data_IF_051915632579
#
_entry.id   IF_051915632579
#
_cell.length_a   1.000
_cell.length_b   1.000
_cell.length_c   1.000
_cell.angle_alpha   90.00
_cell.angle_beta   90.00
_cell.angle_gamma   90.00
#
_symmetry.space_group_name_H-M   'P 1'
#
loop_
_entity.id
_entity.type
_entity.pdbx_description
1 polymer ?
#
# COMPACT_ATOMS: atom_id res chain seq x y z
N UNK A 1 42.95 19.96 13.95
CA UNK A 1 43.09 20.29 12.24
C UNK A 1 42.16 20.56 11.84
N UNK A 2 41.45 21.66 11.34
CA UNK A 2 40.09 21.84 10.54
C UNK A 2 40.31 22.01 9.64
N UNK A 3 39.89 21.31 8.86
CA UNK A 3 39.54 21.29 7.31
C UNK A 3 38.40 21.79 6.31
N UNK A 4 39.04 22.99 5.89
CA UNK A 4 37.69 24.36 5.37
C UNK A 4 37.55 23.70 3.75
N UNK A 5 36.20 22.75 3.82
CA UNK A 5 36.16 22.98 2.05
C UNK A 5 35.39 23.87 1.85
N UNK A 6 35.59 24.88 0.85
CA UNK A 6 35.61 25.81 -0.03
C UNK A 6 34.33 25.01 -1.26
N UNK A 7 33.30 25.53 -0.93
CA UNK A 7 31.98 25.09 -2.52
C UNK A 7 32.29 26.36 -3.45
N UNK A 8 32.41 25.53 -4.53
CA UNK A 8 32.55 26.88 -5.80
C UNK A 8 31.12 27.25 -6.21
N UNK A 9 30.36 28.15 -6.29
CA UNK A 9 28.88 28.46 -7.05
C UNK A 9 29.43 28.53 -8.56
N UNK A 10 28.85 27.09 -9.05
CA UNK A 10 29.16 27.76 -10.53
C UNK A 10 27.11 28.08 -11.42
N UNK A 11 27.10 29.22 -11.40
CA UNK A 11 25.54 29.69 -11.86
C UNK A 11 25.97 29.23 -13.22
N UNK A 12 24.79 28.64 -13.90
CA UNK A 12 24.60 28.39 -15.79
C UNK A 12 23.42 28.52 -15.78
N UNK A 13 22.95 30.09 -16.19
CA UNK A 13 21.85 30.33 -16.95
C UNK A 13 22.07 29.77 -18.04
N UNK A 14 21.15 29.05 -19.13
CA UNK A 14 20.71 28.55 -20.22
C UNK A 14 18.98 28.54 -20.61
N UNK A 15 18.24 29.58 -20.96
CA UNK A 15 16.78 29.96 -21.48
C UNK A 15 17.12 29.62 -23.05
N UNK A 16 16.03 28.35 -23.37
CA UNK A 16 15.26 28.42 -25.12
C UNK A 16 14.21 28.66 -24.36
N UNK A 17 13.53 29.33 -25.13
CA UNK A 17 12.37 29.39 -25.89
C UNK A 17 11.97 28.72 -27.49
N UNK A 18 11.14 27.67 -27.57
CA UNK A 18 10.36 27.70 -28.72
C UNK A 18 9.76 26.59 -28.23
N UNK A 19 8.32 26.21 -28.80
CA UNK A 19 7.70 26.36 -30.14
C UNK A 19 6.38 25.71 -29.69
N UNK A 20 4.71 26.51 -29.65
CA UNK A 20 4.09 25.73 -29.68
C UNK A 20 3.82 25.48 -31.19
N UNK A 21 2.83 23.78 -31.35
CA UNK A 21 2.18 24.03 -32.35
C UNK A 21 0.41 24.04 -31.66
N UNK A 22 -0.56 24.93 -32.41
CA UNK A 22 -2.45 24.58 -31.78
C UNK A 22 -2.32 23.59 -32.91
N UNK A 23 -3.09 21.90 -33.06
CA UNK A 23 -4.13 21.44 -33.63
C UNK A 23 -5.41 21.74 -32.97
N UNK A 24 -5.86 22.50 -33.76
CA UNK A 24 -7.85 22.62 -33.61
C UNK A 24 -8.04 21.19 -34.48
N UNK A 25 -9.65 21.15 -34.29
CA UNK A 25 -10.42 20.03 -34.69
C UNK A 25 -10.27 18.69 -34.66
N UNK A 26 -11.56 17.78 -34.30
CA UNK A 26 -12.88 18.09 -34.95
C UNK A 26 -13.74 17.50 -34.11
N UNK A 27 -15.15 18.08 -34.36
CA UNK A 27 -16.72 18.03 -33.91
C UNK A 27 -17.15 16.61 -34.75
N UNK A 28 -17.50 15.61 -33.76
CA UNK A 28 -18.87 14.91 -34.37
C UNK A 28 -19.28 14.19 -33.07
N UNK A 29 -20.71 14.82 -33.15
CA UNK A 29 -21.68 14.50 -32.80
C UNK A 29 -22.52 13.04 -33.71
N UNK A 30 -22.29 12.53 -32.40
CA UNK A 30 -23.10 11.20 -32.78
C UNK A 30 -24.40 10.72 -31.81
N UNK A 31 -25.63 11.44 -32.31
CA UNK A 31 -27.16 11.02 -31.33
C UNK A 31 -27.00 9.59 -31.91
N UNK A 32 -27.43 8.47 -31.27
CA UNK A 32 -28.61 7.69 -31.18
C UNK A 32 -29.53 7.39 -30.32
N UNK A 33 -30.66 8.18 -30.77
CA UNK A 33 -31.87 7.56 -29.71
C UNK A 33 -32.28 6.36 -30.43
N UNK A 34 -32.39 5.77 -29.47
CA UNK A 34 -33.44 4.49 -29.80
C UNK A 34 -34.19 3.97 -28.99
N UNK A 35 -35.66 4.47 -29.14
CA UNK A 35 -37.05 4.43 -28.43
C UNK A 35 -37.21 2.73 -27.76
N UNK A 36 -37.69 2.90 -26.87
CA UNK A 36 -38.85 2.54 -26.38
C UNK A 36 -39.23 1.07 -26.95
N UNK A 37 -39.40 -0.03 -25.67
CA UNK A 37 -40.49 -0.70 -26.28
C UNK A 37 -40.91 -1.55 -24.29
N UNK A 38 -42.04 -0.92 -24.09
CA UNK A 38 -43.08 -1.49 -23.17
C UNK A 38 -43.28 -3.05 -23.03
N UNK A 39 -43.53 -3.74 -22.49
CA UNK A 39 -44.16 -4.71 -22.11
C UNK A 39 -44.79 -5.05 -20.43
N UNK A 40 -45.56 -4.73 -20.10
CA UNK A 40 -45.99 -5.12 -18.87
C UNK A 40 -45.95 -6.59 -18.97
N UNK A 41 -45.75 -7.50 -17.85
CA UNK A 41 -46.84 -8.44 -17.12
C UNK A 41 -46.73 -8.95 -15.60
N UNK A 42 -47.44 -7.99 -14.36
CA UNK A 42 -47.43 -9.56 -13.55
C UNK A 42 -48.70 -9.57 -13.51
N UNK A 43 -48.93 -10.59 -12.41
CA UNK A 43 -48.23 -11.29 -11.58
C UNK A 43 -48.20 -12.73 -10.91
N UNK A 44 -47.53 -12.82 -10.09
CA UNK A 44 -47.95 -13.77 -8.72
C UNK A 44 -46.98 -14.39 -7.71
N UNK A 45 -47.86 -13.77 -6.60
CA UNK A 45 -47.36 -14.05 -5.57
C UNK A 45 -46.78 -15.82 -5.65
N UNK A 46 -45.94 -15.84 -4.77
CA UNK A 46 -45.63 -16.84 -3.54
C UNK A 46 -44.27 -16.25 -2.28
N UNK A 47 -44.78 -16.35 -1.10
CA UNK A 47 -44.69 -16.10 0.18
C UNK A 47 -43.77 -17.21 0.24
N UNK A 48 -42.60 -17.39 0.30
CA UNK A 48 -41.62 -18.01 1.09
C UNK A 48 -40.49 -17.75 1.93
N UNK A 49 -40.67 -17.45 3.25
CA UNK A 49 -39.92 -17.55 4.99
C UNK A 49 -38.46 -18.20 4.25
N UNK A 50 -38.20 -17.35 3.65
CA UNK A 50 -36.23 -17.72 4.00
C UNK A 50 -35.24 -17.25 5.27
N UNK A 51 -35.60 -18.18 5.90
CA UNK A 51 -34.62 -17.49 7.27
C UNK A 51 -33.11 -17.23 6.60
N UNK A 52 -33.02 -15.60 7.62
CA UNK A 52 -31.55 -15.48 7.42
C UNK A 52 -31.07 -15.85 8.33
N UNK A 53 -30.20 -17.25 7.56
CA UNK A 53 -28.93 -17.88 8.42
C UNK A 53 -27.56 -16.46 7.98
N UNK A 54 -27.58 -15.84 8.86
CA UNK A 54 -26.25 -14.78 8.73
C UNK A 54 -25.27 -16.38 8.66
N UNK A 55 -25.07 -16.18 7.00
CA UNK A 55 -23.36 -17.03 7.08
C UNK A 55 -21.98 -15.82 7.31
N UNK A 56 -22.18 -16.79 8.55
CA UNK A 56 -20.96 -16.20 9.24
C UNK A 56 -19.88 -16.14 8.10
N UNK A 57 -19.18 -15.09 7.47
CA UNK A 57 -18.10 -15.44 5.87
C UNK A 57 -16.60 -15.87 7.20
N UNK A 58 -16.51 -17.39 7.30
CA UNK A 58 -15.08 -17.72 7.70
C UNK A 58 -14.07 -17.21 6.96
N UNK A 59 -12.98 -16.43 7.47
CA UNK A 59 -12.09 -15.83 6.85
C UNK A 59 -11.36 -16.87 6.42
N UNK A 60 -10.62 -17.20 5.17
CA UNK A 60 -9.89 -18.45 5.22
C UNK A 60 -8.55 -18.28 6.16
N UNK A 61 -8.23 -19.28 6.71
CA UNK A 61 -7.15 -19.34 7.60
C UNK A 61 -6.08 -19.38 6.72
N UNK A 62 -4.66 -19.56 7.15
CA UNK A 62 -3.34 -19.47 6.50
C UNK A 62 -3.57 -20.90 5.62
N UNK A 63 -3.17 -20.63 4.39
CA UNK A 63 -3.43 -22.03 3.22
C UNK A 63 -1.95 -22.92 3.77
N UNK A 64 -2.08 -24.16 3.41
CA UNK A 64 -1.19 -24.62 3.81
C UNK A 64 0.04 -24.86 3.17
N UNK A 65 0.10 -24.08 1.64
CA UNK A 65 0.97 -23.62 0.92
C UNK A 65 2.12 -22.49 1.76
N UNK A 66 1.37 -21.67 2.34
CA UNK A 66 2.19 -20.69 3.17
C UNK A 66 2.63 -21.29 4.47
N UNK A 67 2.51 -22.46 4.55
CA UNK A 67 3.67 -22.71 5.74
C UNK A 67 5.15 -22.83 5.79
N UNK A 68 5.45 -22.12 7.26
CA UNK A 68 6.98 -22.55 7.11
C UNK A 68 7.78 -23.74 6.70
N UNK A 69 6.92 -24.71 6.26
CA UNK A 69 7.97 -25.99 6.18
C UNK A 69 7.92 -25.62 4.56
N UNK A 70 7.39 -25.12 4.16
CA UNK A 70 7.57 -24.66 2.38
C UNK A 70 8.29 -23.91 1.88
N UNK A 71 9.62 -23.69 1.82
CA UNK A 71 10.36 -22.19 1.78
C UNK A 71 9.79 -21.46 0.97
N UNK A 72 9.29 -22.45 -0.11
CA UNK A 72 9.14 -20.85 -1.70
C UNK A 72 7.82 -20.58 -1.10
N UNK A 73 6.60 -21.38 -0.76
CA UNK A 73 5.52 -20.63 -0.46
C UNK A 73 5.33 -19.53 0.99
N UNK A 74 6.49 -20.16 1.63
CA UNK A 74 6.48 -18.95 2.65
C UNK A 74 7.07 -17.81 2.18
N UNK A 75 8.20 -17.72 1.11
CA UNK A 75 8.61 -16.58 0.44
C UNK A 75 7.69 -15.91 -0.32
N UNK A 76 6.52 -16.16 -0.66
CA UNK A 76 5.29 -15.87 -1.85
C UNK A 76 4.32 -15.49 -0.42
N UNK A 77 4.26 -16.28 0.61
CA UNK A 77 3.11 -15.24 1.69
C UNK A 77 3.61 -14.02 2.53
N UNK A 78 5.21 -14.19 2.03
CA UNK A 78 5.65 -12.98 3.15
C UNK A 78 5.94 -11.67 2.08
N UNK A 79 6.17 -11.89 0.69
CA UNK A 79 6.17 -11.08 -0.60
C UNK A 79 4.64 -10.69 -0.04
N UNK A 80 3.72 -11.60 -0.22
CA UNK A 80 2.21 -10.49 -0.17
C UNK A 80 2.17 -10.06 1.08
N UNK A 81 2.48 -10.04 2.14
CA UNK A 81 2.42 -9.38 3.09
C UNK A 81 3.09 -8.03 3.37
N UNK A 82 4.15 -7.87 2.86
CA UNK A 82 4.94 -6.54 2.34
C UNK A 82 3.87 -6.09 1.02
N UNK A 83 3.34 -6.93 0.38
CA UNK A 83 2.49 -5.48 -0.63
C UNK A 83 1.16 -5.62 -0.52
N UNK A 84 1.03 -6.10 0.83
CA UNK A 84 -0.42 -5.64 1.53
C UNK A 84 -0.12 -4.67 2.55
N UNK A 85 0.91 -4.37 3.04
CA UNK A 85 1.29 -3.32 3.71
C UNK A 85 1.47 -2.06 3.08
N UNK A 86 2.42 -2.52 1.46
CA UNK A 86 2.19 -1.33 0.86
C UNK A 86 0.82 -0.95 0.67
N UNK A 87 0.00 -1.64 0.24
CA UNK A 87 -1.39 -0.98 -0.22
C UNK A 87 -2.16 -0.57 0.87
N UNK A 88 -1.47 -0.71 2.08
CA UNK A 88 -2.37 -0.10 3.35
C UNK A 88 -1.96 1.19 3.37
N UNK A 89 -0.85 1.45 3.19
CA UNK A 89 -0.26 2.79 2.91
C UNK A 89 -0.94 3.61 2.23
N UNK A 90 -0.63 3.51 0.76
CA UNK A 90 -1.04 4.09 -0.70
C UNK A 90 -2.70 3.98 -0.61
N UNK A 91 -3.32 3.06 0.56
CA UNK A 91 -5.28 3.26 0.24
C UNK A 91 -5.23 4.10 2.10
N UNK A 92 -4.64 4.85 1.84
CA UNK A 92 -4.38 5.38 3.58
C UNK A 92 -6.14 4.45 4.48
N UNK A 93 -5.10 3.28 4.68
CA UNK A 93 -5.93 2.43 5.82
C UNK A 93 -4.99 2.35 6.83
N UNK A 94 -4.77 3.05 7.92
CA UNK A 94 -3.91 2.50 9.12
C UNK A 94 -4.45 0.98 9.79
N UNK A 95 -5.67 0.50 9.48
CA UNK A 95 -6.51 -0.56 10.23
C UNK A 95 -5.62 -1.75 9.02
N UNK A 96 -5.79 -1.48 8.27
CA UNK A 96 -5.43 -2.45 7.07
C UNK A 96 -3.78 -3.01 7.44
N UNK A 97 -2.86 -1.72 7.55
CA UNK A 97 -1.52 -1.70 7.74
C UNK A 97 -1.29 -2.61 9.22
N UNK A 98 -1.70 -1.70 10.47
CA UNK A 98 -2.06 -2.86 11.80
C UNK A 98 -2.15 -3.97 11.81
N UNK A 99 -3.33 -5.01 11.43
CA UNK A 99 -3.48 -6.15 10.95
C UNK A 99 -2.83 -7.28 10.57
N UNK A 100 -1.66 -6.37 9.78
CA UNK A 100 -0.27 -7.26 9.14
C UNK A 100 0.65 -7.39 10.45
N UNK A 101 0.41 -6.47 11.43
CA UNK A 101 1.51 -6.69 12.35
C UNK A 101 1.45 -8.18 13.39
N UNK A 102 2.50 -8.46 14.17
CA UNK A 102 2.31 -9.45 14.93
C UNK A 102 1.68 -8.92 16.51
N UNK A 103 0.86 -9.79 16.97
CA UNK A 103 0.66 -8.95 18.68
C UNK A 103 2.00 -8.96 19.21
N UNK A 104 2.92 -9.40 19.39
CA UNK A 104 3.96 -8.57 19.80
C UNK A 104 5.31 -8.16 18.86
N UNK A 105 4.46 -6.99 18.35
CA UNK A 105 5.44 -5.85 18.00
C UNK A 105 5.41 -5.00 18.66
N UNK A 106 6.79 -4.40 19.00
CA UNK A 106 7.14 -3.55 20.12
C UNK A 106 6.52 -2.09 19.75
N UNK A 107 5.70 -1.63 20.80
CA UNK A 107 5.30 -0.58 20.67
C UNK A 107 3.99 -0.68 19.70
N UNK A 108 3.34 -1.81 19.73
CA UNK A 108 2.30 -1.60 18.74
C UNK A 108 1.39 -0.11 18.59
N UNK A 109 0.84 0.33 20.32
CA UNK A 109 -0.24 1.21 20.47
C UNK A 109 0.70 2.73 19.51
N UNK A 110 1.84 2.70 19.59
CA UNK A 110 2.66 3.73 19.33
C UNK A 110 2.78 3.64 17.69
N UNK A 111 3.19 2.60 17.39
CA UNK A 111 3.18 2.72 16.11
C UNK A 111 2.10 3.00 15.20
N UNK A 112 0.60 2.22 15.64
CA UNK A 112 -0.46 2.60 15.33
C UNK A 112 -0.70 4.21 15.16
N UNK A 113 -0.55 4.80 16.31
CA UNK A 113 -0.98 6.49 16.45
C UNK A 113 -0.23 6.49 15.61
N UNK A 114 1.28 6.38 15.19
CA UNK A 114 2.12 7.69 14.37
C UNK A 114 1.65 6.95 13.10
N UNK A 115 1.20 6.12 12.47
CA UNK A 115 0.94 5.67 11.15
C UNK A 115 -0.25 6.39 10.78
N UNK A 116 -1.35 6.31 11.63
CA UNK A 116 -2.38 6.83 11.30
C UNK A 116 -2.54 8.41 11.33
N UNK A 117 -1.85 9.19 12.09
CA UNK A 117 -1.52 10.59 12.42
C UNK A 117 -0.59 11.54 10.74
N UNK A 118 0.58 10.38 10.32
CA UNK A 118 0.75 10.06 9.39
C UNK A 118 -0.14 10.25 7.90
N UNK A 119 -0.91 9.24 8.06
CA UNK A 119 -2.01 9.07 6.37
C UNK A 119 -2.78 9.84 6.62
N UNK A 120 -3.72 10.59 7.71
CA UNK A 120 -4.08 11.71 8.25
C UNK A 120 -3.78 13.14 7.85
N UNK A 121 -2.42 12.74 7.89
CA UNK A 121 -1.53 14.45 7.30
C UNK A 121 -1.05 14.72 5.18
N UNK A 122 -1.17 13.56 4.96
CA UNK A 122 -1.30 13.09 4.00
C UNK A 122 -2.22 12.93 2.85
N UNK A 123 -2.49 13.32 2.00
CA UNK A 123 -3.07 13.75 0.48
C UNK A 123 -3.03 12.61 -0.34
N UNK A 124 -1.55 11.85 -0.99
CA UNK A 124 -1.25 11.40 -2.02
C UNK A 124 -0.11 10.67 -1.55
N UNK A 125 -0.27 9.11 -1.66
CA UNK A 125 0.97 8.30 -1.14
C UNK A 125 1.38 7.62 -2.23
N UNK A 126 2.00 7.35 -2.75
CA UNK A 126 2.87 6.12 -3.37
C UNK A 126 4.22 5.54 -2.77
N UNK A 127 4.28 4.44 -2.77
CA UNK A 127 5.11 3.64 -1.75
C UNK A 127 5.91 2.54 -2.84
N UNK A 128 7.13 2.13 -2.85
CA UNK A 128 7.73 1.02 -3.95
C UNK A 128 8.76 0.35 -3.01
N UNK A 129 8.59 -0.82 -2.06
CA UNK A 129 9.83 -1.82 -2.40
C UNK A 129 10.57 -2.47 -3.57
N UNK A 130 11.72 -2.41 -3.37
CA UNK A 130 12.58 -3.04 -3.69
C UNK A 130 13.33 -4.15 -2.86
N UNK A 131 13.04 -5.93 -3.14
CA UNK A 131 13.21 -6.29 -2.40
C UNK A 131 15.16 -7.03 -2.70
N UNK A 132 15.74 -6.80 -1.34
CA UNK A 132 17.46 -6.82 -1.86
C UNK A 132 17.95 -8.28 -1.28
N UNK A 133 16.99 -8.66 -0.17
CA UNK A 133 17.48 -10.00 -0.01
C UNK A 133 16.05 -10.49 1.17
N UNK A 134 15.84 -11.79 0.86
CA UNK A 134 14.56 -12.11 1.58
C UNK A 134 15.41 -14.02 2.27
N UNK A 135 15.59 -13.83 3.52
CA UNK A 135 15.22 -15.44 3.72
C UNK A 135 14.50 -15.79 5.10
N UNK A 136 14.31 -16.90 4.82
CA UNK A 136 13.14 -17.49 5.43
C UNK A 136 13.80 -19.26 6.31
N UNK A 137 13.56 -18.98 7.45
CA UNK A 137 14.25 -20.09 8.58
C UNK A 137 13.54 -20.30 9.24
N UNK A 138 12.45 -21.86 9.15
CA UNK A 138 11.55 -22.12 9.97
C UNK A 138 9.84 -20.65 10.15
N UNK A 139 9.50 -20.78 11.26
CA UNK A 139 8.61 -19.94 11.86
C UNK A 139 9.06 -18.32 11.64
N UNK A 140 10.32 -18.03 10.92
CA UNK A 140 10.90 -16.51 11.05
C UNK A 140 11.34 -16.36 9.56
N UNK A 141 11.06 -15.10 9.15
CA UNK A 141 11.79 -15.01 8.13
C UNK A 141 12.05 -13.58 8.34
N UNK A 142 13.42 -12.75 7.28
CA UNK A 142 13.58 -11.71 6.99
C UNK A 142 13.85 -11.09 5.73
N UNK A 143 13.28 -9.61 5.45
CA UNK A 143 13.41 -9.11 4.02
C UNK A 143 13.76 -8.07 4.52
N UNK A 144 14.86 -7.62 3.26
CA UNK A 144 15.38 -6.62 3.40
C UNK A 144 14.91 -5.94 1.78
N UNK A 145 14.71 -4.29 1.83
CA UNK A 145 13.93 -3.69 0.61
C UNK A 145 14.76 -1.82 0.65
N UNK A 146 15.07 -1.57 -0.09
CA UNK A 146 15.20 -0.61 -0.73
C UNK A 146 13.80 0.01 -0.78
N UNK A 147 13.62 0.77 0.01
CA UNK A 147 11.95 1.48 0.14
C UNK A 147 12.26 2.74 -0.17
N UNK A 148 10.91 3.09 -1.04
CA UNK A 148 11.23 4.73 -1.27
C UNK A 148 9.51 5.16 -1.23
N UNK A 149 9.21 5.66 -0.84
CA UNK A 149 8.11 6.88 -0.83
C UNK A 149 7.55 7.80 -0.59
N UNK A 150 6.98 8.44 -1.50
CA UNK A 150 6.63 9.35 -2.27
C UNK A 150 4.67 10.19 -1.53
N UNK A 151 5.13 11.33 -0.95
CA UNK A 151 3.74 11.43 -0.76
C UNK A 151 3.43 13.24 -0.47
N UNK A 152 2.27 13.66 -0.72
CA UNK A 152 2.24 15.23 -0.26
C UNK A 152 1.57 15.60 0.63
N UNK A 153 1.94 16.58 1.99
CA UNK A 153 1.62 16.74 2.67
C UNK A 153 0.37 17.59 2.66
N UNK A 154 -1.08 17.49 3.28
CA UNK A 154 -2.37 18.68 3.16
C UNK A 154 -1.83 19.89 3.62
N UNK A 155 -0.52 20.30 4.67
CA UNK A 155 -0.20 21.25 4.59
C UNK A 155 0.23 22.20 4.01
N UNK A 156 1.01 21.39 2.68
CA UNK A 156 1.88 21.47 1.52
C UNK A 156 1.57 21.22 0.31
N UNK A 157 0.08 21.31 -0.35
CA UNK A 157 -0.06 20.44 -1.53
C UNK A 157 0.48 20.88 -2.69
N UNK A 158 1.26 21.54 -2.89
CA UNK A 158 2.14 21.85 -4.20
C UNK A 158 3.63 21.17 -4.19
N UNK A 159 4.15 20.40 -3.24
CA UNK A 159 5.35 20.45 -2.90
C UNK A 159 4.97 18.41 -2.51
N UNK A 160 5.37 17.76 -3.54
CA UNK A 160 5.32 16.09 -2.96
C UNK A 160 7.13 15.93 -2.40
N UNK A 161 6.80 15.30 -0.94
CA UNK A 161 8.40 14.74 -0.56
C UNK A 161 8.46 13.90 -0.71
N UNK A 162 9.76 13.24 -0.47
CA UNK A 162 10.71 11.80 -0.87
C UNK A 162 11.53 11.24 -0.04
N UNK A 163 11.10 10.18 0.81
CA UNK A 163 11.83 9.51 1.48
C UNK A 163 12.11 8.10 0.76
N UNK A 164 13.64 8.07 1.28
CA UNK A 164 14.26 6.98 0.49
C UNK A 164 15.27 6.07 1.80
N UNK A 165 14.87 4.72 1.80
CA UNK A 165 15.72 3.94 2.97
C UNK A 165 15.78 2.56 3.04
N UNK A 166 17.28 1.97 3.44
CA UNK A 166 16.95 0.31 3.55
C UNK A 166 16.21 0.02 4.98
N UNK A 167 15.47 -0.61 4.13
CA UNK A 167 14.54 -1.44 5.93
C UNK A 167 14.08 -2.92 5.63
N UNK A 168 14.46 -3.48 6.98
CA UNK A 168 14.53 -4.50 7.31
C UNK A 168 12.77 -5.10 7.80
N UNK A 169 12.44 -5.94 7.07
CA UNK A 169 11.32 -6.40 7.89
C UNK A 169 11.41 -7.89 8.17
N UNK A 170 11.51 -8.14 9.86
CA UNK A 170 11.13 -9.63 10.25
C UNK A 170 9.58 -9.64 10.76
N UNK A 171 9.71 -11.06 10.03
CA UNK A 171 8.31 -11.83 10.23
C UNK A 171 8.51 -12.81 10.76
N UNK A 172 7.20 -13.51 11.41
CA UNK A 172 6.54 -14.44 12.39
C UNK A 172 5.79 -15.04 12.05
N UNK A 173 5.85 -16.27 11.95
CA UNK A 173 4.62 -17.14 11.21
C UNK A 173 3.58 -17.71 12.13
N UNK A 174 2.50 -17.27 12.13
CA UNK A 174 1.03 -17.40 13.54
C UNK A 174 0.28 -18.38 12.78
N UNK A 175 0.08 -19.67 13.30
CA UNK A 175 -0.47 -20.46 12.86
C UNK A 175 -2.00 -20.60 12.57
N UNK A 176 -2.90 -19.25 12.95
CA UNK A 176 -4.07 -19.11 13.06
C UNK A 176 -4.23 -17.97 11.92
N UNK A 177 -3.28 -16.72 12.08
CA UNK A 177 -3.22 -15.84 11.26
C UNK A 177 -1.98 -15.54 9.80
N UNK A 178 -1.50 -16.66 9.48
CA UNK A 178 -0.22 -16.67 8.49
C UNK A 178 0.81 -15.77 9.09
N UNK A 179 1.80 -15.58 7.98
CA UNK A 179 3.00 -14.27 8.25
C UNK A 179 2.50 -12.98 9.05
N UNK A 180 3.24 -12.87 9.75
CA UNK A 180 3.25 -11.45 9.99
C UNK A 180 3.89 -10.53 10.53
N UNK A 181 4.08 -9.47 10.35
CA UNK A 181 5.53 -8.56 10.20
C UNK A 181 5.23 -8.28 11.92
N UNK A 182 6.66 -9.29 12.53
CA UNK A 182 7.49 -8.94 14.16
C UNK A 182 7.96 -8.11 14.43
N UNK A 183 8.68 -7.16 13.52
CA UNK A 183 10.05 -6.28 13.59
C UNK A 183 9.91 -5.42 12.20
N UNK A 184 10.31 -3.84 12.38
CA UNK A 184 10.57 -2.88 11.37
C UNK A 184 11.50 -2.21 11.67
N UNK A 185 12.83 -1.68 11.07
CA UNK A 185 13.75 -1.09 11.15
C UNK A 185 14.69 -0.37 9.99
N UNK A 186 14.40 0.36 10.01
CA UNK A 186 13.72 1.44 11.15
C UNK A 186 12.65 1.99 11.01
N UNK A 187 11.86 2.00 11.83
CA UNK A 187 10.78 2.60 11.88
C UNK A 187 9.93 3.97 11.65
N UNK A 188 11.20 4.61 11.42
CA UNK A 188 11.19 6.11 11.41
C UNK A 188 10.89 6.11 9.64
N UNK A 189 10.98 5.22 8.69
CA UNK A 189 10.57 5.38 7.64
C UNK A 189 9.32 5.75 7.29
N UNK A 190 8.39 5.23 8.87
CA UNK A 190 6.76 4.95 8.39
C UNK A 190 6.37 5.81 9.12
N UNK A 191 7.02 6.91 10.21
CA UNK A 191 6.27 7.75 10.78
C UNK A 191 6.30 9.28 10.21
N UNK A 192 5.83 10.23 11.19
CA UNK A 192 5.43 11.62 10.15
C UNK A 192 6.91 11.95 10.42
#
# INVERSE_FOLDING_TARGET
MRVSVKWNLAVGLAMALAGLPLCAADLSLGWHERATQDQQQQPDQQKDKKKDKKKKKDEPGPSAEDSPDNAAGARRAVSRVLHDFQDGFEGHSPRRVTELLDEHFEDLPRFEDAVTQFLERTSEMRMNFRESTSEVKGDHATVIVDAEMIYTDKARPTQDQRRRERVQFDFVYNPKKGWRIFEITPRQFFEP
#
